data_IF_186702038014
#
_entry.id   IF_186702038014
#
_cell.length_a   1.000
_cell.length_b   1.000
_cell.length_c   1.000
_cell.angle_alpha   90.00
_cell.angle_beta   90.00
_cell.angle_gamma   90.00
#
_symmetry.space_group_name_H-M   'P 1'
#
loop_
_entity.id
_entity.type
_entity.pdbx_description
1 polymer ?
#
# COMPACT_ATOMS: atom_id res chain seq x y z
N UNK A 1 6.67 -4.67 2.29
CA UNK A 1 7.46 -3.77 2.14
C UNK A 1 6.79 -3.19 1.44
N UNK A 2 5.81 -3.24 -0.01
CA UNK A 2 5.80 -2.27 -0.41
C UNK A 2 3.99 -2.11 -0.31
N UNK A 3 3.68 -1.07 -0.73
CA UNK A 3 2.34 -0.31 -0.10
C UNK A 3 1.45 -0.95 -1.20
N UNK A 4 1.66 -1.08 -2.30
CA UNK A 4 0.66 -2.01 -3.14
C UNK A 4 1.43 -3.32 -3.80
N UNK A 5 0.57 -4.53 -4.13
CA UNK A 5 0.71 -5.67 -4.31
C UNK A 5 0.42 -6.01 -5.46
N UNK A 6 1.10 -6.66 -6.76
CA UNK A 6 0.25 -7.11 -7.77
C UNK A 6 0.80 -8.53 -8.39
N UNK A 7 -0.59 -9.45 -8.14
CA UNK A 7 0.49 -10.78 -8.45
C UNK A 7 -0.14 -11.33 -9.78
N UNK A 8 0.26 -12.46 -10.25
CA UNK A 8 0.13 -12.87 -11.63
C UNK A 8 -0.92 -14.31 -11.56
N UNK A 9 -2.13 -14.44 -12.31
CA UNK A 9 -3.27 -15.29 -12.26
C UNK A 9 -2.55 -16.67 -12.55
N UNK A 10 -1.22 -16.98 -12.50
CA UNK A 10 -0.78 -17.84 -12.92
C UNK A 10 -0.52 -18.90 -11.80
N UNK A 11 -1.39 -20.07 -12.10
CA UNK A 11 -1.32 -21.34 -11.29
C UNK A 11 -0.73 -21.96 -10.62
N UNK A 12 0.82 -21.63 -11.13
CA UNK A 12 2.24 -22.40 -10.32
C UNK A 12 2.39 -21.33 -9.42
N UNK A 13 1.78 -19.91 -9.28
CA UNK A 13 2.31 -18.95 -8.44
C UNK A 13 1.61 -18.71 -7.18
N UNK A 14 2.54 -18.36 -6.41
CA UNK A 14 2.44 -19.07 -4.94
C UNK A 14 3.09 -18.17 -4.13
N UNK A 15 2.31 -17.27 -2.95
CA UNK A 15 2.81 -16.28 -2.00
C UNK A 15 2.75 -17.29 -0.80
N UNK A 16 3.63 -16.74 0.49
CA UNK A 16 3.51 -17.51 1.35
C UNK A 16 5.01 -17.18 2.64
N UNK A 17 4.91 -17.62 3.83
CA UNK A 17 5.76 -18.05 4.71
C UNK A 17 5.99 -18.91 4.63
N UNK A 18 6.89 -20.40 4.72
CA UNK A 18 6.92 -21.47 5.28
C UNK A 18 8.38 -21.87 6.17
N UNK A 19 8.84 -20.76 6.35
CA UNK A 19 10.46 -20.84 7.61
C UNK A 19 10.20 -21.95 8.73
N UNK A 20 8.50 -21.55 9.00
CA UNK A 20 7.95 -22.40 10.48
C UNK A 20 8.66 -24.11 9.80
N UNK A 21 8.25 -24.25 9.02
CA UNK A 21 8.37 -25.55 8.53
C UNK A 21 10.13 -26.07 8.33
N UNK A 22 10.99 -25.43 8.36
CA UNK A 22 12.34 -25.39 8.29
C UNK A 22 12.89 -25.36 9.85
N UNK A 23 11.72 -24.97 10.69
CA UNK A 23 12.76 -24.74 12.29
C UNK A 23 12.75 -23.15 12.61
N UNK A 24 12.64 -22.35 11.51
CA UNK A 24 12.99 -20.90 11.50
C UNK A 24 11.78 -20.19 11.50
N UNK A 25 11.99 -18.76 11.88
CA UNK A 25 10.68 -17.41 11.77
C UNK A 25 11.42 -16.68 10.35
N UNK A 26 10.05 -16.08 9.58
CA UNK A 26 9.83 -15.21 8.74
C UNK A 26 10.72 -14.12 8.99
N UNK A 27 12.36 -13.98 8.79
CA UNK A 27 13.27 -13.34 8.99
C UNK A 27 12.61 -11.78 8.25
N UNK A 28 13.54 -10.57 8.11
CA UNK A 28 13.82 -9.46 7.12
C UNK A 28 12.22 -8.93 7.64
N UNK A 29 11.75 -9.04 8.91
CA UNK A 29 10.16 -8.44 9.18
C UNK A 29 8.71 -9.07 8.86
N UNK A 30 8.68 -10.43 8.60
CA UNK A 30 8.00 -11.24 7.62
C UNK A 30 6.64 -10.84 9.00
N UNK A 31 6.91 -11.63 10.28
CA UNK A 31 6.94 -11.55 11.37
C UNK A 31 5.93 -10.43 11.64
N UNK A 32 6.44 -9.26 11.29
CA UNK A 32 6.03 -8.08 12.02
C UNK A 32 5.15 -7.42 10.93
N UNK A 33 5.37 -7.46 9.37
CA UNK A 33 4.66 -6.72 8.40
C UNK A 33 3.53 -7.60 7.83
N UNK A 34 3.45 -8.97 8.62
CA UNK A 34 2.52 -9.68 7.83
C UNK A 34 1.03 -9.60 8.83
N UNK A 35 1.19 -9.37 9.91
CA UNK A 35 -0.13 -9.28 10.81
C UNK A 35 -0.58 -8.13 10.51
N UNK A 36 0.52 -6.65 10.00
CA UNK A 36 -0.37 -5.53 9.87
C UNK A 36 -0.95 -5.42 8.16
N UNK A 37 -0.56 -6.08 7.18
CA UNK A 37 -1.53 -6.17 6.77
C UNK A 37 -2.45 -6.82 6.88
N UNK A 38 -2.76 -8.38 7.30
CA UNK A 38 -3.53 -9.24 7.27
C UNK A 38 -4.81 -9.54 8.53
N UNK A 39 -4.03 -8.47 9.65
CA UNK A 39 -4.43 -8.69 11.19
C UNK A 39 -3.72 -10.08 11.44
N UNK A 40 -3.75 -10.44 13.19
CA UNK A 40 -3.19 -11.13 13.71
C UNK A 40 -3.43 -12.64 13.48
N UNK A 41 -5.02 -12.96 13.57
CA UNK A 41 -5.08 -14.18 13.35
C UNK A 41 -5.14 -14.86 11.89
N UNK A 42 -5.08 -14.08 10.94
CA UNK A 42 -5.01 -14.57 9.49
C UNK A 42 -3.37 -15.19 9.26
N UNK A 43 -2.87 -13.99 10.29
CA UNK A 43 -0.98 -13.96 9.85
C UNK A 43 -0.55 -14.88 10.66
N UNK A 44 -0.90 -15.30 11.96
CA UNK A 44 -0.57 -16.99 12.60
C UNK A 44 -1.11 -18.11 11.60
N UNK A 45 -2.20 -17.93 10.73
CA UNK A 45 -2.44 -19.73 10.33
C UNK A 45 -1.73 -19.37 9.27
N UNK A 46 -1.15 -18.42 8.70
CA UNK A 46 -0.30 -18.60 7.40
C UNK A 46 0.90 -18.89 7.39
N UNK A 47 1.60 -18.20 8.93
CA UNK A 47 2.97 -18.63 9.21
C UNK A 47 2.75 -19.57 9.94
N UNK A 48 2.18 -20.06 10.87
CA UNK A 48 2.39 -21.19 11.75
C UNK A 48 2.01 -22.74 11.19
N UNK A 49 1.13 -22.36 10.05
CA UNK A 49 0.80 -23.60 9.45
C UNK A 49 1.69 -23.63 7.45
N UNK A 50 2.16 -22.86 7.68
CA UNK A 50 3.58 -22.60 6.34
C UNK A 50 2.57 -22.54 5.29
N UNK A 51 1.01 -21.82 5.16
CA UNK A 51 0.11 -22.05 3.88
C UNK A 51 1.01 -21.03 3.02
N UNK A 52 0.77 -21.86 1.91
CA UNK A 52 0.83 -20.76 0.46
C UNK A 52 -0.44 -20.73 -0.10
N UNK A 53 -0.56 -19.21 -0.36
CA UNK A 53 -1.90 -18.87 -0.88
C UNK A 53 -1.55 -18.97 -2.46
N UNK A 54 -2.73 -19.43 -3.41
CA UNK A 54 -2.87 -18.70 -5.17
C UNK A 54 -3.11 -17.36 -5.10
N UNK A 55 -3.00 -16.46 -6.04
CA UNK A 55 -3.28 -15.36 -6.12
C UNK A 55 -4.76 -15.18 -5.85
N UNK A 56 -5.75 -15.89 -6.41
CA UNK A 56 -7.33 -15.63 -5.60
C UNK A 56 -7.56 -15.44 -4.30
N UNK A 57 -6.40 -16.40 -3.47
CA UNK A 57 -6.50 -17.00 -2.35
C UNK A 57 -6.23 -15.62 -2.32
N UNK A 58 -4.88 -15.12 -2.02
CA UNK A 58 -4.27 -14.14 -1.70
C UNK A 58 -5.08 -12.13 -1.70
N UNK A 59 -5.71 -12.66 -3.22
CA UNK A 59 -6.58 -11.07 -3.30
C UNK A 59 -7.96 -11.37 -2.50
N UNK A 60 -8.70 -12.42 -2.04
CA UNK A 60 -9.60 -12.41 -1.02
C UNK A 60 -9.37 -12.08 0.03
N UNK A 61 -8.15 -12.41 0.42
CA UNK A 61 -7.59 -12.03 1.72
C UNK A 61 -6.76 -10.46 2.13
N UNK A 62 -7.04 -9.77 1.19
CA UNK A 62 -5.91 -8.92 0.99
C UNK A 62 -4.65 -8.26 0.76
N UNK A 63 -3.87 -9.70 0.88
CA UNK A 63 -2.49 -9.95 0.66
C UNK A 63 -2.02 -9.39 -0.56
N UNK A 64 -2.72 -9.34 -1.49
CA UNK A 64 -2.74 -8.87 -3.13
C UNK A 64 -3.41 -7.73 -2.95
N UNK A 65 -2.93 -6.67 -3.92
CA UNK A 65 -4.34 -5.36 -4.20
C UNK A 65 -4.81 -5.63 -5.26
N UNK A 66 -4.51 -6.55 -6.73
CA UNK A 66 -4.57 -6.90 -8.00
C UNK A 66 -4.15 -8.23 -8.51
N UNK A 67 -5.22 -8.75 -8.65
CA UNK A 67 -4.56 -9.97 -9.66
C UNK A 67 -4.74 -9.63 -11.29
N UNK A 68 -3.70 -10.20 -12.09
CA UNK A 68 -3.60 -9.76 -13.62
C UNK A 68 -3.03 -11.18 -14.37
N UNK A 69 -2.97 -11.29 -15.80
CA UNK A 69 -2.19 -13.08 -16.71
C UNK A 69 -1.12 -11.70 -16.23
N UNK A 70 -0.28 -13.21 -16.57
CA UNK A 70 1.38 -13.09 -15.97
C UNK A 70 1.91 -12.27 -17.45
N UNK A 71 0.92 -12.45 -18.51
CA UNK A 71 1.82 -11.38 -19.51
C UNK A 71 1.70 -10.13 -19.52
N UNK A 72 0.51 -9.53 -18.79
CA UNK A 72 0.46 -8.15 -18.41
C UNK A 72 0.88 -7.77 -17.23
N UNK A 73 1.50 -8.69 -16.63
CA UNK A 73 2.07 -7.95 -15.30
C UNK A 73 2.56 -6.53 -14.69
N UNK A 74 3.73 -6.85 -15.98
CA UNK A 74 4.25 -5.31 -15.89
C UNK A 74 3.92 -4.15 -16.49
N UNK A 75 3.13 -4.23 -17.55
CA UNK A 75 2.33 -2.93 -17.85
C UNK A 75 1.48 -2.68 -16.95
N UNK A 76 0.64 -3.36 -16.35
CA UNK A 76 -0.59 -3.20 -15.64
C UNK A 76 0.21 -2.79 -14.02
N UNK A 77 1.11 -2.70 -13.38
CA UNK A 77 1.94 -2.50 -12.20
C UNK A 77 2.57 -1.32 -12.83
N UNK A 78 3.03 -0.94 -14.20
CA UNK A 78 3.65 0.08 -14.53
C UNK A 78 2.35 1.40 -15.07
N UNK A 79 1.42 0.77 -15.18
CA UNK A 79 0.08 1.73 -15.77
C UNK A 79 -0.37 2.36 -14.59
N UNK A 80 -0.19 1.43 -13.19
CA UNK A 80 -1.16 1.49 -12.28
C UNK A 80 0.43 2.43 -11.35
N UNK A 81 1.61 2.03 -11.21
CA UNK A 81 2.40 3.06 -10.73
C UNK A 81 2.01 4.69 -11.79
N UNK A 82 2.08 4.69 -12.85
CA UNK A 82 1.77 5.91 -13.40
C UNK A 82 0.96 6.41 -13.28
N UNK A 83 -0.37 6.04 -12.65
CA UNK A 83 -1.83 6.69 -12.15
C UNK A 83 -1.44 7.44 -11.36
N UNK A 84 -0.55 6.84 -9.96
CA UNK A 84 -0.19 7.51 -8.70
C UNK A 84 0.79 8.94 -9.08
N UNK A 85 1.60 9.05 -10.09
CA UNK A 85 2.44 10.41 -10.43
C UNK A 85 1.45 11.44 -10.23
N UNK A 86 0.33 10.98 -11.23
CA UNK A 86 -0.47 12.35 -11.63
C UNK A 86 -1.12 13.19 -10.10
N UNK A 87 -0.87 12.86 -8.94
CA UNK A 87 -1.79 12.66 -7.53
C UNK A 87 -0.48 13.98 -6.95
N UNK A 88 -1.65 14.68 -6.29
CA UNK A 88 -0.05 15.75 -5.57
C UNK A 88 0.86 15.37 -4.92
N UNK A 89 2.15 15.41 -5.21
CA UNK A 89 3.22 14.73 -4.74
C UNK A 89 3.02 15.31 -2.97
N UNK A 90 2.40 16.43 -2.67
CA UNK A 90 3.04 16.55 -1.42
C UNK A 90 2.08 16.18 -0.15
N UNK A 91 0.54 16.10 -1.00
CA UNK A 91 -0.32 14.96 -0.03
C UNK A 91 -0.18 13.45 -0.57
N UNK A 92 0.58 13.34 -1.54
CA UNK A 92 1.10 11.60 -1.37
C UNK A 92 2.05 11.38 -0.34
N UNK A 93 3.07 12.26 -0.18
CA UNK A 93 3.86 12.15 1.10
C UNK A 93 3.23 12.30 2.82
N UNK A 94 2.34 13.33 2.51
CA UNK A 94 1.60 13.29 3.86
C UNK A 94 1.18 11.67 4.03
N UNK A 95 0.21 11.44 3.15
CA UNK A 95 -1.02 10.20 3.35
C UNK A 95 0.46 8.95 4.31
N UNK A 96 1.40 8.96 3.16
CA UNK A 96 2.70 7.69 3.52
C UNK A 96 2.84 7.98 4.79
N UNK A 97 3.62 8.97 5.02
CA UNK A 97 4.57 9.40 6.38
C UNK A 97 3.06 9.14 7.03
N UNK A 98 1.65 10.38 7.70
CA UNK A 98 1.16 10.15 8.26
C UNK A 98 0.37 8.59 8.81
N UNK A 99 -0.09 7.76 7.81
CA UNK A 99 -0.03 6.15 8.27
C UNK A 99 0.60 5.76 8.43
N UNK A 100 2.30 5.49 8.35
CA UNK A 100 3.73 5.11 8.91
C UNK A 100 3.36 5.40 10.55
N UNK A 101 3.40 7.02 10.57
CA UNK A 101 3.77 7.26 11.94
C UNK A 101 2.39 6.51 13.43
N UNK A 102 0.99 6.64 12.56
CA UNK A 102 -0.13 6.60 13.13
C UNK A 102 -0.28 5.14 13.29
N UNK A 103 0.50 4.00 12.72
CA UNK A 103 0.57 2.42 12.51
C UNK A 103 1.69 2.16 13.65
N UNK A 104 2.67 2.93 13.41
CA UNK A 104 3.66 2.60 14.46
C UNK A 104 4.19 3.07 15.80
N UNK A 105 3.55 4.25 15.79
CA UNK A 105 3.66 5.08 16.98
C UNK A 105 2.27 5.30 17.73
N UNK A 106 1.55 5.18 17.30
CA UNK A 106 0.40 5.40 17.73
C UNK A 106 -0.70 6.61 16.89
N UNK A 107 -2.06 6.75 17.23
CA UNK A 107 -2.96 7.38 16.92
C UNK A 107 -2.77 8.77 16.93
N UNK A 108 -2.75 8.90 18.21
CA UNK A 108 -2.46 10.57 18.54
C UNK A 108 -1.38 11.13 18.06
N UNK A 109 0.25 10.43 17.87
CA UNK A 109 1.05 10.88 17.25
C UNK A 109 0.83 11.28 15.78
N UNK A 110 0.30 10.34 14.86
CA UNK A 110 -0.08 10.28 13.38
C UNK A 110 -1.64 11.26 13.78
N UNK A 111 -2.40 11.76 14.56
CA UNK A 111 -3.43 12.86 14.20
C UNK A 111 -2.25 14.42 14.72
N UNK A 112 -1.79 14.21 15.41
CA UNK A 112 -0.04 15.46 15.23
C UNK A 112 0.14 15.97 14.05
N UNK A 113 0.39 15.15 13.84
CA UNK A 113 1.26 15.37 11.91
C UNK A 113 0.12 15.57 10.87
N UNK A 114 -0.86 14.71 10.96
CA UNK A 114 -1.99 15.08 10.41
C UNK A 114 -2.15 16.50 10.21
N UNK A 115 -2.28 16.92 11.34
CA UNK A 115 -2.59 18.33 11.63
C UNK A 115 -1.37 19.53 11.01
N UNK A 116 -0.48 19.23 11.00
CA UNK A 116 1.23 19.68 10.96
C UNK A 116 1.08 19.94 9.28
N UNK A 117 0.55 18.60 8.91
CA UNK A 117 0.65 18.16 6.91
C UNK A 117 -0.73 19.25 6.69
N UNK A 118 -2.02 19.04 7.41
CA UNK A 118 -2.80 20.00 6.72
C UNK A 118 -2.59 21.20 6.57
N UNK A 119 -2.18 22.01 7.45
CA UNK A 119 -1.76 23.41 7.23
C UNK A 119 -0.31 23.77 6.44
N UNK A 120 0.25 22.75 6.27
CA UNK A 120 1.55 23.11 5.30
C UNK A 120 0.64 22.41 3.71
N UNK A 121 -0.11 21.93 3.60
CA UNK A 121 -0.52 21.61 2.03
C UNK A 121 -1.98 22.16 1.99
N UNK A 122 -2.76 23.33 2.93
CA UNK A 122 -3.47 24.14 2.51
C UNK A 122 -2.95 25.81 1.75
N UNK A 123 -1.72 25.89 1.80
CA UNK A 123 -0.84 26.65 1.65
C UNK A 123 -0.35 26.58 0.23
N UNK A 124 -0.19 25.45 -0.26
CA UNK A 124 0.36 24.89 -1.60
C UNK A 124 -0.31 25.36 -2.60
N UNK A 125 0.33 25.36 -3.55
CA UNK A 125 -0.06 25.66 -5.03
C UNK A 125 -0.97 24.58 -5.57
N UNK A 126 -0.56 23.09 -5.31
CA UNK A 126 -1.29 21.99 -5.81
C UNK A 126 -2.92 21.98 -5.00
N UNK A 127 -3.02 22.28 -4.37
CA UNK A 127 -4.25 22.69 -3.19
C UNK A 127 -4.96 23.38 -3.63
N UNK A 128 -4.62 24.90 -3.83
CA UNK A 128 -5.04 25.63 -4.87
C UNK A 128 -5.77 25.27 -6.18
N UNK A 129 -4.71 24.99 -7.05
CA UNK A 129 -5.11 24.04 -8.67
C UNK A 129 -6.17 22.95 -8.22
N UNK A 130 -5.77 21.93 -7.30
CA UNK A 130 -7.00 21.10 -7.16
C UNK A 130 -8.18 21.73 -6.50
N UNK A 131 -8.08 22.86 -6.37
CA UNK A 131 -10.01 23.78 -5.84
C UNK A 131 -10.23 24.47 -7.00
N UNK A 132 -9.36 24.95 -8.01
CA UNK A 132 -9.53 25.61 -9.42
C UNK A 132 -10.35 24.46 -10.39
N UNK A 133 -9.66 23.82 -10.55
CA UNK A 133 -9.63 22.00 -11.34
C UNK A 133 -11.25 21.63 -11.20
N UNK A 134 -11.17 21.41 -9.55
CA UNK A 134 -12.81 20.99 -9.28
C UNK A 134 -13.56 21.63 -9.64
N UNK A 135 -13.80 23.04 -9.52
CA UNK A 135 -14.94 24.16 -9.51
C UNK A 135 -15.15 24.17 -11.30
N UNK A 136 -13.48 24.23 -12.09
CA UNK A 136 -14.02 24.17 -13.55
C UNK A 136 -14.35 22.99 -13.96
N UNK A 137 -14.44 21.57 -13.65
CA UNK A 137 -14.57 20.60 -14.06
C UNK A 137 -13.18 19.98 -15.06
N UNK A 138 -12.27 20.33 -14.67
CA UNK A 138 -11.04 19.80 -15.56
C UNK A 138 -10.37 19.04 -14.58
N UNK A 139 -9.13 18.16 -15.60
CA UNK A 139 -8.07 17.53 -14.73
C UNK A 139 -7.32 18.56 -14.33
N UNK A 140 -6.51 18.43 -12.87
CA UNK A 140 -5.82 19.35 -12.04
C UNK A 140 -4.33 18.97 -12.85
N UNK A 141 -3.36 19.59 -12.49
CA UNK A 141 -1.98 19.68 -13.03
C UNK A 141 -1.21 20.25 -11.49
N UNK A 142 -0.65 19.22 -11.13
CA UNK A 142 -0.19 19.30 -9.85
C UNK A 142 1.24 19.28 -10.24
N UNK A 143 2.10 20.10 -9.36
CA UNK A 143 3.61 20.19 -9.77
C UNK A 143 4.24 20.21 -8.33
N UNK A 144 3.62 19.73 -6.96
CA UNK A 144 4.53 19.62 -5.81
C UNK A 144 4.84 20.86 -5.14
N UNK A 145 4.22 21.93 -5.45
CA UNK A 145 4.72 23.22 -4.44
C UNK A 145 3.23 23.61 -3.91
#
# INVERSE_FOLDING_TARGET
ACHFRIMTDNPKAFIGLPEVNLGIIPGWGGVQRLPRVLGKSKALELILFSKRLTSAEALACGLVDKVVPAADLLAEATAFAQSLTKRPPLAVAAVLEGMSVGLDKGFDEGLKLDEAWTAKLAASKDAMEGMTAFLEKREPNFIGE
#
